data_IF_316048872624
#
_entry.id   IF_316048872624
#
_cell.length_a   1.000
_cell.length_b   1.000
_cell.length_c   1.000
_cell.angle_alpha   90.00
_cell.angle_beta   90.00
_cell.angle_gamma   90.00
#
_symmetry.space_group_name_H-M   'P 1'
#
loop_
_entity.id
_entity.type
_entity.pdbx_description
1 polymer ?
#
# COMPACT_ATOMS: atom_id res chain seq x y z
N UNK A 1 17.18 -18.39 18.22
CA UNK A 1 15.37 -18.51 18.63
C UNK A 1 15.57 -18.66 16.60
N UNK A 2 14.84 -19.50 16.01
CA UNK A 2 14.77 -19.34 14.72
C UNK A 2 13.28 -18.65 13.94
N UNK A 3 13.65 -18.24 13.00
CA UNK A 3 11.93 -17.67 12.32
C UNK A 3 10.13 -18.64 12.48
N UNK A 4 9.97 -18.22 12.90
CA UNK A 4 8.20 -18.83 13.13
C UNK A 4 7.91 -18.15 12.15
N UNK A 5 6.73 -18.85 11.57
CA UNK A 5 5.50 -19.07 10.39
C UNK A 5 4.77 -17.95 11.30
N UNK A 6 4.27 -17.03 11.40
CA UNK A 6 3.08 -16.33 11.42
C UNK A 6 2.10 -16.24 10.39
N UNK A 7 0.96 -16.64 11.08
CA UNK A 7 -0.63 -16.61 9.99
C UNK A 7 -0.75 -15.06 9.11
N UNK A 8 -0.91 -14.80 8.10
CA UNK A 8 -1.97 -13.55 7.82
C UNK A 8 -2.82 -13.14 8.35
N UNK A 9 -2.51 -12.75 9.63
CA UNK A 9 -4.33 -11.78 10.43
C UNK A 9 -3.41 -10.61 11.17
N UNK A 10 -4.38 -10.08 11.76
CA UNK A 10 -3.94 -8.65 12.34
C UNK A 10 -3.53 -9.33 13.97
N UNK A 11 -1.79 -8.88 14.31
CA UNK A 11 -1.99 -8.96 15.64
C UNK A 11 -2.16 -8.45 16.94
N UNK A 12 -3.01 -9.85 17.82
CA UNK A 12 -3.37 -9.06 18.97
C UNK A 12 -2.59 -8.64 20.25
N UNK A 13 -1.38 -8.80 20.03
CA UNK A 13 -0.71 -8.53 21.28
C UNK A 13 0.08 -7.14 20.81
N UNK A 14 -0.35 -5.67 21.47
CA UNK A 14 -0.20 -4.44 20.96
C UNK A 14 1.70 -4.41 20.95
N UNK A 15 2.46 -4.84 21.79
CA UNK A 15 4.08 -5.00 21.64
C UNK A 15 4.10 -5.46 20.68
N UNK A 16 3.78 -6.58 20.38
CA UNK A 16 4.54 -7.80 19.19
C UNK A 16 3.87 -7.28 17.93
N UNK A 17 2.84 -6.27 17.86
CA UNK A 17 2.37 -6.03 16.61
C UNK A 17 3.24 -4.50 15.99
N UNK A 18 3.92 -3.73 17.56
CA UNK A 18 4.76 -2.46 16.80
C UNK A 18 5.49 -2.92 17.14
N UNK A 19 6.85 -3.95 17.40
CA UNK A 19 8.23 -4.38 16.93
C UNK A 19 8.08 -5.43 15.28
N UNK A 20 7.20 -6.34 15.73
CA UNK A 20 6.47 -6.40 14.05
C UNK A 20 6.60 -5.77 12.96
N UNK A 21 5.50 -4.45 12.89
CA UNK A 21 5.56 -3.51 12.29
C UNK A 21 7.02 -2.94 11.58
N UNK A 22 7.85 -2.58 13.06
CA UNK A 22 9.10 -1.97 12.93
C UNK A 22 9.84 -3.11 11.78
N UNK A 23 10.48 -4.11 11.97
CA UNK A 23 10.52 -4.49 11.47
C UNK A 23 10.60 -5.06 9.91
N UNK A 24 9.16 -5.51 9.46
CA UNK A 24 8.48 -5.32 8.31
C UNK A 24 8.83 -4.48 7.88
N UNK A 25 8.04 -2.76 7.90
CA UNK A 25 8.03 -1.54 7.83
C UNK A 25 9.43 -1.31 7.21
N UNK A 26 10.81 -1.93 8.02
CA UNK A 26 12.02 -1.78 7.40
C UNK A 26 12.69 -2.69 6.24
N UNK A 27 12.04 -3.83 6.46
CA UNK A 27 12.36 -4.99 5.18
C UNK A 27 11.96 -4.87 4.12
N UNK A 28 10.43 -3.77 4.07
CA UNK A 28 9.64 -3.65 2.53
C UNK A 28 10.58 -1.85 2.26
N UNK A 29 10.78 -1.13 2.86
CA UNK A 29 11.63 0.10 2.66
C UNK A 29 13.13 -0.36 2.15
N UNK A 30 13.73 -1.36 2.42
CA UNK A 30 14.99 -1.52 2.02
C UNK A 30 14.80 -2.41 0.54
N UNK A 31 13.85 -3.11 0.30
CA UNK A 31 13.49 -4.00 -1.05
C UNK A 31 12.81 -2.78 -2.08
N UNK A 32 12.15 -1.65 -1.57
CA UNK A 32 11.28 -0.74 -2.20
C UNK A 32 13.04 0.00 -3.25
N UNK A 33 13.70 0.47 -1.88
CA UNK A 33 15.10 1.47 -2.32
C UNK A 33 15.97 0.09 -3.77
N UNK A 34 16.31 -0.46 -3.05
CA UNK A 34 17.15 -1.95 -3.44
C UNK A 34 16.24 -1.98 -5.36
N UNK A 35 14.92 -2.13 -5.71
CA UNK A 35 14.14 -2.10 -7.09
C UNK A 35 14.02 -0.80 -8.03
N UNK A 36 13.78 0.46 -6.64
CA UNK A 36 13.94 1.80 -7.39
C UNK A 36 15.83 1.91 -8.20
N UNK A 37 16.61 1.81 -7.22
CA UNK A 37 17.74 1.71 -7.38
C UNK A 37 18.66 0.89 -8.86
N UNK A 38 17.92 -0.65 -8.45
CA UNK A 38 18.43 -1.87 -9.55
C UNK A 38 17.65 -1.75 -11.24
N UNK A 39 16.48 -1.08 -11.03
CA UNK A 39 15.73 -1.10 -12.05
C UNK A 39 15.10 0.23 -12.47
N UNK A 40 15.99 1.46 -12.21
CA UNK A 40 15.37 2.94 -12.67
C UNK A 40 14.39 2.91 -12.33
N UNK A 41 12.92 2.57 -11.40
CA UNK A 41 11.73 2.47 -11.23
C UNK A 41 11.32 3.87 -10.38
N UNK A 42 10.14 4.64 -10.47
CA UNK A 42 9.96 5.30 -9.04
C UNK A 42 8.90 4.62 -8.66
N UNK A 43 8.73 4.33 -7.44
CA UNK A 43 8.60 3.82 -6.15
C UNK A 43 8.11 5.04 -5.11
N UNK A 44 6.98 4.87 -4.98
CA UNK A 44 6.25 5.76 -3.56
C UNK A 44 5.29 4.76 -2.50
N UNK A 45 6.31 4.33 -1.50
CA UNK A 45 5.83 3.82 0.02
C UNK A 45 4.87 4.91 1.05
N UNK A 46 3.66 5.04 1.00
CA UNK A 46 3.31 5.64 2.30
C UNK A 46 2.67 4.85 3.15
N UNK A 47 2.91 4.82 4.31
CA UNK A 47 2.31 3.96 5.60
C UNK A 47 2.37 4.40 6.76
N UNK A 48 0.71 4.76 7.09
CA UNK A 48 0.19 4.77 8.98
C UNK A 48 0.78 3.59 10.20
N UNK A 49 1.79 3.47 11.24
CA UNK A 49 2.09 2.94 12.44
C UNK A 49 0.21 3.04 13.03
N UNK A 50 0.79 1.80 13.41
CA UNK A 50 -0.30 1.46 14.71
C UNK A 50 -0.77 2.68 15.80
N UNK A 51 0.23 3.55 15.88
CA UNK A 51 -0.17 4.93 16.20
C UNK A 51 -0.31 6.39 15.52
N UNK A 52 -0.89 5.80 14.65
CA UNK A 52 -0.94 6.71 13.12
C UNK A 52 0.03 8.17 12.59
N UNK A 53 1.67 7.35 13.35
CA UNK A 53 2.39 7.97 12.72
C UNK A 53 2.64 8.12 11.30
N UNK A 54 3.20 8.63 10.35
CA UNK A 54 3.23 8.86 9.23
C UNK A 54 4.86 7.83 8.57
N UNK A 55 5.04 7.48 7.42
CA UNK A 55 6.29 6.41 7.47
C UNK A 55 6.27 6.48 5.82
N UNK A 56 7.47 7.10 4.92
CA UNK A 56 7.27 7.50 3.55
C UNK A 56 8.76 7.63 3.02
N UNK A 57 8.56 6.69 2.17
CA UNK A 57 9.81 6.28 1.09
C UNK A 57 9.72 6.46 -0.43
N UNK A 58 10.13 7.47 -0.79
CA UNK A 58 9.65 7.76 -2.56
C UNK A 58 11.39 7.50 -2.70
N UNK A 59 11.64 7.14 -4.31
CA UNK A 59 12.30 7.15 -5.06
C UNK A 59 13.32 8.58 -5.66
N UNK A 60 13.74 8.74 -6.44
CA UNK A 60 14.32 9.88 -6.77
C UNK A 60 13.88 11.33 -7.38
N UNK A 61 12.81 10.71 -7.86
CA UNK A 61 11.80 11.97 -7.87
C UNK A 61 10.81 12.78 -6.93
N UNK A 62 10.51 13.42 -6.89
CA UNK A 62 9.04 13.82 -6.37
C UNK A 62 7.73 13.04 -5.88
N UNK A 63 6.72 13.39 -4.88
CA UNK A 63 5.73 12.53 -4.97
C UNK A 63 4.73 13.24 -5.74
N UNK A 64 4.84 14.50 -6.06
CA UNK A 64 4.07 15.35 -6.74
C UNK A 64 3.89 14.89 -8.00
N UNK A 65 5.36 14.25 -9.47
CA UNK A 65 5.51 14.11 -10.41
C UNK A 65 4.83 13.17 -10.14
N UNK A 66 5.06 11.96 -9.66
CA UNK A 66 4.46 10.34 -9.87
C UNK A 66 3.22 10.65 -9.77
N UNK A 67 2.58 11.06 -8.65
CA UNK A 67 1.04 11.45 -8.41
C UNK A 67 0.41 11.79 -9.67
N UNK A 68 1.17 12.53 -9.83
CA UNK A 68 0.37 13.48 -12.00
C UNK A 68 0.74 12.63 -13.17
N UNK A 69 1.78 11.86 -12.78
CA UNK A 69 1.90 10.90 -13.71
C UNK A 69 1.08 9.20 -14.04
N UNK A 70 0.26 9.60 -12.59
CA UNK A 70 -0.19 8.28 -12.49
C UNK A 70 -2.28 8.92 -12.65
N UNK A 71 -2.31 10.28 -12.51
CA UNK A 71 -3.33 11.14 -12.75
C UNK A 71 -3.54 11.13 -14.37
N UNK A 72 -2.79 11.07 -15.52
CA UNK A 72 -2.59 11.21 -16.53
C UNK A 72 -3.44 9.81 -17.21
N UNK A 73 -3.32 9.15 -16.53
CA UNK A 73 -4.10 7.71 -16.98
C UNK A 73 -5.68 7.80 -17.04
N UNK A 74 -5.99 7.18 -17.58
CA UNK A 74 -7.50 7.04 -18.26
C UNK A 74 -8.48 6.62 -17.04
N UNK A 75 -9.33 6.68 -16.64
CA UNK A 75 -10.22 6.50 -15.40
C UNK A 75 -10.56 4.52 -15.45
N UNK A 76 -10.50 4.34 -16.84
CA UNK A 76 -10.86 2.69 -17.30
C UNK A 76 -9.56 2.38 -16.82
N UNK A 77 -8.05 3.01 -17.94
CA UNK A 77 -7.18 1.92 -17.33
C UNK A 77 -6.58 2.12 -15.58
N UNK A 78 -6.56 3.00 -15.48
CA UNK A 78 -6.68 2.65 -13.33
C UNK A 78 -7.69 1.55 -12.93
N UNK A 79 -8.40 1.72 -13.30
CA UNK A 79 -9.77 0.71 -12.75
C UNK A 79 -9.18 -0.69 -12.99
N UNK A 80 -9.21 -1.02 -14.63
CA UNK A 80 -7.90 -2.10 -15.19
C UNK A 80 -6.68 -2.59 -14.66
N UNK A 81 -5.78 -2.08 -14.09
CA UNK A 81 -4.20 -1.91 -13.24
C UNK A 81 -4.97 -2.43 -11.80
N UNK A 82 -6.16 -1.74 -11.30
CA UNK A 82 -6.43 -2.06 -9.40
C UNK A 82 -6.87 -3.63 -9.56
N UNK A 83 -7.37 -4.02 -10.60
CA UNK A 83 -8.18 -4.89 -10.98
C UNK A 83 -7.06 -6.56 -10.72
N UNK A 84 -6.46 -6.06 -11.57
CA UNK A 84 -5.25 -6.92 -12.41
C UNK A 84 -4.37 -6.80 -10.64
N UNK A 85 -4.08 -5.93 -9.81
CA UNK A 85 -3.15 -6.21 -8.56
C UNK A 85 -4.17 -7.24 -7.51
N UNK A 86 -5.28 -6.50 -7.69
CA UNK A 86 -6.24 -7.37 -7.05
C UNK A 86 -6.48 -9.08 -6.82
N UNK A 87 -6.66 -9.47 -8.27
CA UNK A 87 -6.22 -10.71 -8.82
C UNK A 87 -5.10 -11.29 -8.15
N UNK A 88 -4.24 -10.59 -8.35
CA UNK A 88 -2.31 -11.26 -8.17
C UNK A 88 -2.28 -11.37 -6.71
N UNK A 89 -3.35 -10.58 -5.85
CA UNK A 89 -3.22 -10.40 -4.73
C UNK A 89 -3.89 -11.94 -3.92
N UNK A 90 -5.28 -11.80 -4.98
CA UNK A 90 -5.80 -13.12 -4.39
C UNK A 90 -5.18 -14.64 -4.36
N UNK A 91 -4.06 -14.70 -6.19
CA UNK A 91 -3.87 -15.79 -6.27
C UNK A 91 -3.01 -16.04 -5.18
N UNK A 92 -1.73 -15.16 -4.54
CA UNK A 92 -1.05 -15.17 -3.91
C UNK A 92 -1.50 -15.41 -2.63
N UNK A 93 -2.93 -15.22 -1.90
CA UNK A 93 -3.21 -15.72 -0.58
C UNK A 93 -3.74 -16.63 -1.09
N UNK A 94 -4.03 -17.58 -1.60
CA UNK A 94 -4.84 -18.78 -1.89
C UNK A 94 -3.97 -19.78 -1.83
N UNK A 95 -2.38 -19.33 -2.62
CA UNK A 95 -1.55 -20.12 -2.23
C UNK A 95 -0.76 -20.71 -1.08
N UNK A 96 -1.12 -18.98 0.22
CA UNK A 96 -0.79 -19.50 1.50
C UNK A 96 -1.71 -20.58 2.13
N UNK A 97 -2.85 -20.82 1.80
CA UNK A 97 -4.10 -20.77 2.47
C UNK A 97 -4.53 -20.45 3.28
N UNK A 98 -4.69 -19.27 2.73
CA UNK A 98 -5.42 -18.06 3.15
C UNK A 98 -6.35 -17.41 2.58
N UNK A 99 -7.88 -17.48 2.89
CA UNK A 99 -9.24 -17.27 2.37
C UNK A 99 -8.82 -15.26 2.55
N UNK A 100 -8.75 -14.86 1.19
CA UNK A 100 -8.89 -13.25 1.26
C UNK A 100 -10.52 -12.84 0.70
N UNK A 101 -11.21 -12.32 1.28
CA UNK A 101 -12.21 -11.49 0.84
C UNK A 101 -11.66 -10.22 0.11
N UNK A 102 -11.87 -10.65 -1.47
CA UNK A 102 -11.60 -9.25 -2.17
C UNK A 102 -12.68 -8.09 -2.14
N UNK A 103 -14.09 -8.82 -1.70
CA UNK A 103 -15.29 -7.92 -1.71
C UNK A 103 -15.34 -6.72 -0.42
N UNK A 104 -14.32 -7.16 0.79
CA UNK A 104 -14.22 -6.30 1.30
C UNK A 104 -13.56 -5.30 1.73
N UNK A 105 -11.87 -5.62 0.78
CA UNK A 105 -11.20 -4.38 0.27
C UNK A 105 -11.55 -3.84 -1.19
N UNK A 106 -12.70 -4.00 -1.86
CA UNK A 106 -12.78 -2.95 -2.15
C UNK A 106 -14.95 -2.13 -2.05
N UNK A 107 -15.16 -2.90 -0.83
CA UNK A 107 -15.85 -2.35 -0.28
C UNK A 107 -16.24 -1.09 0.87
N UNK A 108 -14.89 -1.20 1.49
CA UNK A 108 -14.24 0.13 1.97
C UNK A 108 -13.42 1.20 1.88
N UNK A 109 -13.34 0.98 0.44
CA UNK A 109 -12.17 2.16 -0.14
C UNK A 109 -13.01 2.97 -1.25
N UNK A 110 -14.29 2.44 -1.93
CA UNK A 110 -14.70 3.39 -2.69
C UNK A 110 -15.60 4.40 -1.88
N UNK A 111 -15.57 4.54 -0.68
CA UNK A 111 -16.14 5.85 0.12
C UNK A 111 -15.33 6.60 0.62
N UNK A 112 -14.11 5.72 1.25
CA UNK A 112 -12.88 7.16 1.46
C UNK A 112 -12.21 7.60 0.63
N UNK A 113 -11.52 6.72 -0.50
CA UNK A 113 -10.69 7.89 -1.43
C UNK A 113 -11.31 8.52 -2.27
N UNK A 114 -13.03 8.59 -2.92
CA UNK A 114 -13.62 9.20 -3.56
C UNK A 114 -13.62 10.84 -2.49
N UNK A 115 -14.29 10.38 -1.12
CA UNK A 115 -14.79 11.70 -0.17
C UNK A 115 -13.33 12.09 0.40
N UNK A 116 -11.81 11.55 0.31
CA UNK A 116 -10.56 12.25 0.35
C UNK A 116 -10.19 13.48 -0.69
N UNK A 117 -10.71 12.51 -1.64
CA UNK A 117 -10.29 13.56 -2.83
C UNK A 117 -11.01 14.41 -3.29
N UNK A 118 -11.76 14.28 -3.53
CA UNK A 118 -13.17 15.59 -3.14
C UNK A 118 -12.80 16.27 -2.38
N UNK A 119 -12.80 15.81 -1.11
CA UNK A 119 -12.38 17.20 -0.40
C UNK A 119 -11.10 17.92 -0.47
N UNK A 120 -10.22 17.43 -0.90
CA UNK A 120 -8.70 17.47 -0.84
C UNK A 120 -8.76 18.86 -2.44
N UNK A 121 -9.77 18.53 -3.30
CA UNK A 121 -10.13 19.33 -4.37
C UNK A 121 -10.95 20.56 -4.12
N UNK A 122 -11.94 20.49 -2.87
CA UNK A 122 -12.99 21.45 -2.50
C UNK A 122 -12.36 22.50 -1.89
N UNK A 123 -11.15 21.84 -0.92
CA UNK A 123 -10.34 22.81 0.14
C UNK A 123 -9.63 23.63 -0.87
N UNK A 124 -9.02 23.53 -2.12
CA UNK A 124 -8.49 24.23 -3.23
C UNK A 124 -8.97 24.98 -4.23
N UNK A 125 -10.44 24.85 -4.46
CA UNK A 125 -11.42 25.59 -4.77
C UNK A 125 -12.08 27.10 -3.65
N UNK A 126 -11.48 27.18 -3.06
CA UNK A 126 -11.84 28.89 -2.75
C UNK A 126 -10.95 29.34 -1.95
#
# INVERSE_FOLDING_TARGET
MGRVKLKIKKLENTNGRQATYAKRKHGIMKKANELSILCDVEIILLMFSPTNKPSLCIGKRSIEEIIEKFAQLTPQERAKRKLESLEALKKTFKKLDHDVNIHEFLGTRYMTIFFSLAKLLLVFSF
#
